data_IF_497956038393
#
_entry.id   IF_497956038393
#
_cell.length_a   1.000
_cell.length_b   1.000
_cell.length_c   1.000
_cell.angle_alpha   90.00
_cell.angle_beta   90.00
_cell.angle_gamma   90.00
#
_symmetry.space_group_name_H-M   'P 1'
#
loop_
_entity.id
_entity.type
_entity.pdbx_description
1 polymer ?
#
# COMPACT_ATOMS: atom_id res chain seq x y z
N UNK A 1 9.87 -23.17 -5.95
CA UNK A 1 11.17 -23.31 -5.32
C UNK A 1 10.97 -23.39 -3.63
N UNK A 2 11.74 -24.03 -3.15
CA UNK A 2 11.65 -24.54 -1.80
C UNK A 2 12.82 -23.45 -1.27
N UNK A 3 12.65 -22.67 -0.05
CA UNK A 3 13.26 -21.60 0.48
C UNK A 3 13.70 -22.53 1.80
N UNK A 4 14.76 -22.58 2.31
CA UNK A 4 14.59 -22.86 3.98
C UNK A 4 15.13 -21.75 4.87
N UNK A 5 14.11 -21.53 5.76
CA UNK A 5 14.95 -19.97 6.34
C UNK A 5 15.16 -20.52 8.15
N UNK A 6 16.22 -20.11 8.59
CA UNK A 6 16.86 -20.58 9.61
C UNK A 6 15.43 -19.29 10.53
N UNK A 7 15.29 -19.96 12.22
CA UNK A 7 14.79 -19.35 12.78
C UNK A 7 15.44 -18.70 13.93
N UNK A 8 15.26 -17.61 13.81
CA UNK A 8 15.88 -17.10 15.07
C UNK A 8 15.80 -17.19 16.23
N UNK A 9 16.22 -17.46 17.45
CA UNK A 9 15.81 -17.98 18.60
C UNK A 9 15.40 -19.80 18.90
N UNK A 10 15.71 -20.51 17.85
CA UNK A 10 15.06 -22.28 17.84
C UNK A 10 16.38 -22.72 16.85
N UNK A 11 16.54 -23.56 16.70
CA UNK A 11 17.09 -24.87 16.12
C UNK A 11 16.09 -24.95 14.66
N UNK A 12 14.93 -24.62 14.92
CA UNK A 12 14.10 -24.54 13.77
C UNK A 12 14.29 -24.22 12.49
N UNK A 13 13.83 -24.54 11.97
CA UNK A 13 13.82 -24.45 9.95
C UNK A 13 12.72 -24.45 9.75
N UNK A 14 12.03 -23.34 8.85
CA UNK A 14 10.50 -23.41 7.91
C UNK A 14 10.94 -23.64 6.69
N UNK A 15 10.47 -24.29 6.09
CA UNK A 15 10.76 -24.45 4.08
C UNK A 15 9.32 -24.10 3.65
N UNK A 16 9.37 -23.06 3.07
CA UNK A 16 8.64 -22.56 2.44
C UNK A 16 8.66 -22.88 0.63
N UNK A 17 7.24 -23.51 0.41
CA UNK A 17 7.51 -23.67 -1.01
C UNK A 17 6.60 -21.87 -1.47
N UNK A 18 7.84 -21.55 -2.44
CA UNK A 18 7.38 -20.44 -2.86
C UNK A 18 7.80 -19.94 -4.50
N UNK A 19 6.49 -19.58 -5.22
CA UNK A 19 7.05 -19.27 -6.69
C UNK A 19 7.97 -18.48 -6.67
N UNK A 20 8.95 -18.67 -7.83
CA UNK A 20 9.66 -17.81 -9.04
C UNK A 20 9.18 -16.01 -8.96
N UNK A 21 10.30 -15.01 -8.50
CA UNK A 21 9.71 -13.94 -8.72
C UNK A 21 9.24 -13.61 -9.97
N UNK A 22 8.19 -13.04 -10.64
CA UNK A 22 7.91 -12.26 -11.74
C UNK A 22 7.41 -10.90 -11.44
N UNK A 23 8.08 -9.78 -11.93
CA UNK A 23 7.90 -8.10 -11.35
C UNK A 23 6.73 -7.95 -11.96
N UNK A 24 6.36 -8.41 -13.35
CA UNK A 24 5.24 -8.26 -14.00
C UNK A 24 3.69 -8.38 -12.78
N UNK A 25 3.63 -9.79 -12.04
CA UNK A 25 2.72 -9.86 -11.46
C UNK A 25 2.85 -8.71 -10.16
N UNK A 26 3.92 -8.59 -9.68
CA UNK A 26 4.19 -7.51 -8.43
C UNK A 26 3.79 -6.71 -8.83
N UNK A 27 4.13 -5.82 -9.87
CA UNK A 27 4.00 -4.07 -10.38
C UNK A 27 2.26 -4.25 -10.44
N UNK A 28 1.43 -5.42 -11.08
CA UNK A 28 -0.21 -5.28 -11.08
C UNK A 28 -0.42 -5.53 -10.12
N UNK A 29 -0.12 -6.43 -9.03
CA UNK A 29 -0.35 -6.06 -7.83
C UNK A 29 -0.37 -5.10 -6.81
N UNK A 30 0.58 -4.47 -7.00
CA UNK A 30 0.82 -2.85 -6.33
C UNK A 30 -0.06 -2.15 -6.96
N UNK A 31 0.25 -1.71 -8.51
CA UNK A 31 -1.04 -0.63 -8.85
C UNK A 31 -2.29 -1.09 -8.87
N UNK A 32 -2.69 -2.23 -8.50
CA UNK A 32 -3.97 -2.27 -7.77
C UNK A 32 -4.19 -1.68 -6.70
N UNK A 33 -3.26 -2.25 -5.64
CA UNK A 33 -3.44 -1.63 -4.12
C UNK A 33 -3.24 -0.01 -4.09
N UNK A 34 -2.39 0.88 -5.05
CA UNK A 34 -2.34 2.00 -4.85
C UNK A 34 -3.63 2.39 -5.28
N UNK A 35 -3.84 2.13 -6.66
CA UNK A 35 -5.51 3.00 -7.07
C UNK A 35 -6.14 2.23 -6.41
N UNK A 36 -6.58 1.59 -5.49
CA UNK A 36 -7.48 0.91 -4.41
C UNK A 36 -7.30 2.19 -3.00
N UNK A 37 -6.47 2.63 -3.26
CA UNK A 37 -5.96 3.80 -1.71
C UNK A 37 -6.47 5.31 -2.26
N UNK A 38 -6.48 5.46 -3.66
CA UNK A 38 -6.99 6.73 -4.71
C UNK A 38 -8.37 6.96 -4.07
N UNK A 39 -8.67 8.13 -3.55
CA UNK A 39 -10.13 8.46 -3.03
C UNK A 39 -10.92 9.11 -4.42
N UNK A 40 -10.22 9.84 -5.24
CA UNK A 40 -10.86 9.91 -6.25
C UNK A 40 -12.20 11.19 -6.15
N UNK A 41 -11.73 11.88 -5.27
CA UNK A 41 -12.50 13.08 -4.69
C UNK A 41 -12.14 14.43 -5.85
N UNK A 42 -11.45 14.31 -6.70
CA UNK A 42 -11.53 15.89 -7.76
C UNK A 42 -12.54 15.95 -8.51
N UNK A 43 -13.12 17.23 -8.34
CA UNK A 43 -14.49 17.53 -9.36
C UNK A 43 -13.91 18.81 -9.15
N UNK A 44 -14.68 19.57 -10.95
CA UNK A 44 -14.62 20.39 -11.23
C UNK A 44 -16.06 21.05 -11.74
N UNK A 45 -17.09 22.10 -11.61
CA UNK A 45 -18.48 22.35 -12.33
C UNK A 45 -18.17 22.62 -13.61
N UNK A 46 -19.30 21.88 -14.10
CA UNK A 46 -19.63 22.37 -15.61
C UNK A 46 -20.96 23.27 -15.96
N UNK A 47 -20.89 23.64 -16.81
CA UNK A 47 -21.72 25.06 -17.09
C UNK A 47 -23.31 24.86 -16.75
N UNK A 48 -23.46 23.73 -16.51
CA UNK A 48 -24.78 23.12 -15.75
C UNK A 48 -25.08 23.85 -14.36
N UNK A 49 -23.49 23.29 -13.59
CA UNK A 49 -23.13 23.19 -12.15
C UNK A 49 -23.13 24.73 -11.20
N UNK A 50 -22.35 25.46 -12.50
CA UNK A 50 -22.07 26.76 -12.01
C UNK A 50 -22.78 28.18 -12.16
N UNK A 51 -23.34 28.19 -10.82
CA UNK A 51 -24.29 29.36 -10.29
C UNK A 51 -24.52 30.60 -11.24
N UNK A 52 -25.21 31.23 -11.98
CA UNK A 52 -25.35 32.37 -12.20
C UNK A 52 -26.65 32.21 -13.31
N UNK A 53 -26.96 32.97 -14.19
CA UNK A 53 -27.90 33.22 -15.29
C UNK A 53 -27.48 32.60 -16.54
N UNK A 54 -29.16 32.04 -17.46
CA UNK A 54 -28.72 31.15 -18.09
C UNK A 54 -29.21 31.78 -19.16
N UNK A 55 -29.74 33.18 -18.53
CA UNK A 55 -30.36 34.19 -20.17
C UNK A 55 -28.85 34.27 -20.90
N UNK A 56 -29.32 34.54 -21.74
CA UNK A 56 -28.58 35.02 -23.51
C UNK A 56 -27.96 36.54 -23.24
N UNK A 57 -26.48 36.30 -23.43
CA UNK A 57 -25.99 38.10 -23.07
C UNK A 57 -26.52 39.19 -23.55
N UNK A 58 -26.88 38.92 -25.05
CA UNK A 58 -27.36 40.18 -26.20
C UNK A 58 -28.15 39.20 -27.16
N UNK A 59 -28.70 40.34 -27.95
CA UNK A 59 -29.40 39.73 -29.17
C UNK A 59 -28.55 38.76 -29.95
N UNK A 60 -29.14 38.08 -31.06
CA UNK A 60 -28.22 37.19 -31.86
C UNK A 60 -27.56 37.66 -32.78
N UNK A 61 -28.50 39.19 -33.42
CA UNK A 61 -27.66 39.74 -34.52
C UNK A 61 -27.77 41.27 -34.11
N UNK A 62 -27.59 42.26 -34.95
CA UNK A 62 -27.18 43.63 -34.19
C UNK A 62 -26.33 44.23 -33.44
N UNK A 63 -25.46 43.31 -33.28
CA UNK A 63 -24.51 43.73 -31.84
C UNK A 63 -23.52 44.23 -31.92
N UNK A 64 -22.74 43.80 -33.65
CA UNK A 64 -21.39 43.24 -34.08
C UNK A 64 -20.43 42.72 -33.35
N UNK A 65 -20.74 42.02 -32.39
CA UNK A 65 -20.23 41.25 -31.21
C UNK A 65 -20.57 39.78 -31.95
N UNK A 66 -19.10 38.81 -31.28
CA UNK A 66 -19.71 37.30 -31.34
C UNK A 66 -20.66 37.02 -30.86
N UNK A 67 -21.33 35.71 -31.26
CA UNK A 67 -22.47 35.60 -31.05
C UNK A 67 -22.46 34.34 -29.48
N UNK A 68 -22.74 34.97 -28.59
CA UNK A 68 -22.69 33.84 -27.56
C UNK A 68 -24.56 33.79 -26.53
N UNK A 69 -24.42 32.79 -26.42
CA UNK A 69 -25.83 32.08 -24.90
C UNK A 69 -25.16 32.53 -23.92
N UNK A 70 -25.42 31.91 -22.84
CA UNK A 70 -25.15 32.02 -21.51
C UNK A 70 -23.58 32.34 -21.51
N UNK A 71 -23.36 33.44 -19.84
CA UNK A 71 -22.73 33.44 -19.36
C UNK A 71 -20.97 32.56 -18.61
N UNK A 72 -22.28 31.28 -18.29
CA UNK A 72 -21.87 30.09 -18.25
C UNK A 72 -20.60 29.41 -18.77
N UNK A 73 -20.69 30.03 -20.11
CA UNK A 73 -19.71 29.10 -21.26
C UNK A 73 -18.44 28.88 -20.63
N UNK A 74 -18.11 27.52 -20.91
CA UNK A 74 -16.36 27.62 -21.08
C UNK A 74 -15.96 28.95 -21.48
N UNK A 75 -15.78 29.57 -22.31
CA UNK A 75 -14.97 30.62 -22.99
C UNK A 75 -15.28 31.75 -21.99
N UNK A 76 -15.87 31.75 -21.01
CA UNK A 76 -15.98 32.74 -20.22
C UNK A 76 -15.06 32.95 -18.49
N UNK A 77 -14.47 33.90 -18.63
CA UNK A 77 -13.99 34.11 -16.78
C UNK A 77 -15.00 33.71 -16.08
N UNK A 78 -15.12 32.72 -14.88
CA UNK A 78 -15.95 32.19 -14.33
C UNK A 78 -16.96 31.29 -14.60
N UNK A 79 -17.11 30.62 -16.25
CA UNK A 79 -17.82 29.93 -16.61
C UNK A 79 -17.31 28.22 -16.14
N UNK A 80 -18.25 27.17 -16.81
CA UNK A 80 -17.74 25.85 -16.48
C UNK A 80 -16.48 25.51 -17.28
N UNK A 81 -16.05 24.25 -16.63
CA UNK A 81 -15.00 23.67 -17.13
C UNK A 81 -15.35 22.60 -17.66
N UNK A 82 -14.38 22.43 -19.08
CA UNK A 82 -15.22 21.49 -20.08
C UNK A 82 -14.03 19.83 -19.53
N UNK A 83 -14.63 19.31 -19.93
CA UNK A 83 -13.71 17.91 -19.45
C UNK A 83 -12.80 17.80 -18.29
N UNK A 84 -13.27 18.73 -17.34
CA UNK A 84 -12.63 18.55 -16.05
C UNK A 84 -12.94 17.53 -15.25
N UNK A 85 -12.07 17.01 -14.60
CA UNK A 85 -12.32 16.18 -13.62
C UNK A 85 -13.52 15.82 -12.90
N UNK A 86 -14.13 14.57 -12.60
CA UNK A 86 -15.28 14.48 -11.82
C UNK A 86 -14.94 13.38 -10.85
N UNK A 87 -15.62 12.85 -9.44
CA UNK A 87 -15.44 12.02 -8.46
C UNK A 87 -15.37 10.86 -9.13
N UNK A 88 -14.62 10.03 -9.18
CA UNK A 88 -14.81 8.65 -9.51
C UNK A 88 -13.78 7.25 -8.46
N UNK A 89 -14.73 6.30 -8.63
CA UNK A 89 -13.32 5.02 -7.65
C UNK A 89 -12.65 4.43 -8.50
N UNK A 90 -11.25 4.81 -8.26
CA UNK A 90 -10.20 4.07 -9.16
C UNK A 90 -10.31 2.95 -8.46
N UNK A 91 -11.12 1.82 -7.73
CA UNK A 91 -10.94 0.79 -7.44
C UNK A 91 -11.19 -0.16 -8.51
N UNK A 92 -10.47 -1.43 -8.96
CA UNK A 92 -10.91 -2.47 -9.82
C UNK A 92 -10.96 -3.81 -9.25
N UNK A 93 -10.91 -4.68 -9.57
CA UNK A 93 -11.05 -5.91 -9.05
C UNK A 93 -9.75 -7.06 -9.82
N UNK A 94 -8.95 -7.59 -8.81
CA UNK A 94 -7.79 -8.43 -9.41
C UNK A 94 -8.21 -9.63 -8.94
N UNK A 95 -8.26 -10.53 -9.85
CA UNK A 95 -8.54 -12.12 -9.27
C UNK A 95 -7.45 -12.25 -7.55
N UNK A 96 -8.53 -13.37 -6.70
CA UNK A 96 -7.60 -13.58 -5.48
C UNK A 96 -6.57 -14.27 -5.27
N UNK A 97 -6.78 -15.29 -6.57
CA UNK A 97 -5.25 -16.09 -7.12
C UNK A 97 -4.12 -15.14 -7.36
N UNK A 98 -4.51 -14.27 -7.99
CA UNK A 98 -3.42 -13.29 -8.81
C UNK A 98 -2.40 -12.34 -7.16
N UNK A 99 -3.47 -12.43 -6.33
CA UNK A 99 -3.00 -11.42 -4.90
C UNK A 99 -2.34 -12.59 -4.32
N UNK A 100 -2.76 -13.29 -4.20
CA UNK A 100 -2.00 -15.11 -3.34
C UNK A 100 -0.72 -14.76 -4.17
N UNK A 101 -0.97 -14.91 -5.06
CA UNK A 101 0.35 -15.53 -5.88
C UNK A 101 1.38 -14.31 -6.09
N UNK A 102 1.05 -12.94 -5.78
CA UNK A 102 1.73 -11.51 -6.19
C UNK A 102 2.36 -11.41 -4.55
N UNK A 103 2.05 -12.25 -3.49
CA UNK A 103 2.20 -12.29 -1.87
C UNK A 103 2.95 -13.26 -1.71
N UNK A 104 3.44 -14.34 -2.29
CA UNK A 104 4.24 -15.54 -2.28
C UNK A 104 5.74 -14.84 -2.93
N UNK A 105 4.98 -14.49 -4.01
CA UNK A 105 6.16 -13.57 -4.90
C UNK A 105 7.26 -12.99 -3.85
N UNK A 106 6.73 -12.24 -3.73
CA UNK A 106 6.97 -10.64 -2.84
C UNK A 106 7.83 -11.58 -1.64
N UNK A 107 7.32 -12.66 -0.94
CA UNK A 107 8.24 -13.36 0.11
C UNK A 107 9.18 -13.74 -0.57
N UNK A 108 9.09 -14.41 -1.61
CA UNK A 108 10.24 -15.15 -1.98
C UNK A 108 11.41 -14.19 -2.80
N UNK A 109 11.24 -12.86 -3.01
CA UNK A 109 12.18 -11.87 -3.60
C UNK A 109 12.89 -11.22 -2.17
N UNK A 110 12.35 -10.99 -0.93
CA UNK A 110 12.94 -11.25 0.09
C UNK A 110 13.53 -12.07 0.39
N UNK A 111 13.40 -13.51 0.59
CA UNK A 111 13.80 -14.46 0.93
C UNK A 111 15.18 -15.07 -0.12
N UNK A 112 14.78 -14.58 -1.57
CA UNK A 112 16.21 -14.52 -2.11
C UNK A 112 17.36 -14.12 -2.09
N UNK A 113 16.90 -12.61 -1.42
CA UNK A 113 17.81 -11.79 -1.40
C UNK A 113 18.41 -11.78 -0.03
N UNK A 114 17.78 -12.57 0.80
CA UNK A 114 18.54 -12.81 2.66
C UNK A 114 18.08 -11.94 3.25
N UNK A 115 16.74 -11.31 3.03
CA UNK A 115 16.35 -10.15 3.83
C UNK A 115 14.75 -10.50 4.56
N UNK A 116 14.72 -11.76 4.40
CA UNK A 116 13.25 -12.12 5.46
C UNK A 116 13.88 -13.08 6.19
N UNK A 117 13.46 -12.75 7.75
CA UNK A 117 14.17 -13.53 8.56
C UNK A 117 12.92 -13.87 9.22
N UNK A 118 13.14 -15.81 9.98
CA UNK A 118 12.20 -15.87 10.74
C UNK A 118 12.57 -15.81 12.34
N UNK A 119 11.47 -15.52 13.21
CA UNK A 119 11.72 -15.24 14.86
C UNK A 119 10.71 -16.10 15.60
N UNK A 120 10.96 -17.02 16.70
CA UNK A 120 10.35 -17.76 16.99
C UNK A 120 9.45 -17.02 18.15
N UNK A 121 9.84 -16.03 18.86
CA UNK A 121 9.31 -15.52 19.88
C UNK A 121 10.12 -13.88 20.19
N UNK A 122 9.20 -13.34 20.36
CA UNK A 122 9.73 -11.74 20.73
C UNK A 122 9.86 -11.92 22.39
N UNK A 123 10.96 -11.88 23.02
CA UNK A 123 10.78 -11.82 24.23
C UNK A 123 11.22 -9.79 24.88
N UNK A 124 9.70 -9.54 24.98
CA UNK A 124 9.23 -8.17 24.79
C UNK A 124 7.92 -7.45 25.83
N UNK A 125 8.27 -6.87 26.95
CA UNK A 125 7.21 -6.67 27.83
C UNK A 125 6.29 -5.34 27.18
N UNK A 126 6.56 -5.01 25.81
CA UNK A 126 5.72 -4.01 25.47
C UNK A 126 6.35 -2.90 25.48
N UNK A 127 7.70 -2.47 26.45
CA UNK A 127 8.09 -1.36 25.81
C UNK A 127 9.22 -1.24 24.85
N UNK A 128 9.47 -0.10 24.69
CA UNK A 128 9.99 0.49 23.53
C UNK A 128 11.58 0.09 23.86
N UNK A 129 12.13 0.04 24.69
CA UNK A 129 13.72 0.16 25.25
C UNK A 129 14.03 -1.83 25.19
N UNK A 130 12.95 -2.96 25.29
CA UNK A 130 13.11 -3.69 25.61
C UNK A 130 13.39 -3.75 23.92
N UNK A 131 12.36 -3.78 22.96
CA UNK A 131 12.49 -3.96 22.05
C UNK A 131 13.83 -3.72 21.18
N UNK A 132 14.25 -2.94 21.88
CA UNK A 132 15.56 -2.22 21.26
C UNK A 132 17.10 -3.17 21.68
N UNK A 133 16.69 -3.62 22.96
CA UNK A 133 17.38 -4.69 23.68
C UNK A 133 17.32 -5.78 22.63
N UNK A 134 16.53 -6.37 22.15
CA UNK A 134 16.42 -7.61 21.55
C UNK A 134 16.83 -7.61 20.37
N UNK A 135 16.50 -5.96 19.50
CA UNK A 135 16.91 -5.83 17.92
C UNK A 135 19.01 -5.61 18.23
N UNK A 136 18.89 -4.92 19.47
CA UNK A 136 20.22 -4.92 19.09
C UNK A 136 21.34 -6.39 19.40
N UNK A 137 20.46 -7.50 19.92
CA UNK A 137 20.74 -8.78 20.40
C UNK A 137 21.28 -9.68 19.34
N UNK A 138 19.99 -9.53 18.59
CA UNK A 138 19.70 -10.11 17.34
C UNK A 138 20.27 -9.59 15.86
N UNK A 139 21.18 -8.63 15.84
CA UNK A 139 21.60 -8.09 15.03
C UNK A 139 20.68 -7.00 13.96
N UNK A 140 19.72 -6.88 15.23
CA UNK A 140 19.17 -6.17 13.75
C UNK A 140 18.91 -4.56 13.95
N UNK A 141 19.81 -4.14 14.72
CA UNK A 141 20.00 -2.73 14.80
C UNK A 141 21.16 -1.99 13.64
N UNK A 142 20.17 -0.71 13.67
CA UNK A 142 21.23 -0.07 12.26
C UNK A 142 20.68 -0.70 10.77
N UNK A 143 19.32 -1.53 10.63
CA UNK A 143 18.76 -2.27 9.84
C UNK A 143 17.87 -0.47 9.41
N UNK A 144 17.65 -0.26 8.26
CA UNK A 144 16.89 1.08 7.80
C UNK A 144 15.42 0.41 6.92
N UNK A 145 14.15 0.57 7.14
CA UNK A 145 13.51 0.45 6.55
C UNK A 145 12.83 -0.82 7.16
N UNK A 146 12.52 -1.49 8.24
CA UNK A 146 11.91 -2.39 8.74
C UNK A 146 10.52 -3.04 8.65
N UNK A 147 9.97 -3.98 8.26
CA UNK A 147 8.82 -4.57 8.21
C UNK A 147 8.74 -5.74 9.50
N UNK A 148 7.92 -5.13 10.29
CA UNK A 148 7.87 -5.90 11.82
C UNK A 148 6.01 -6.88 11.38
N UNK A 149 6.51 -8.33 11.59
CA UNK A 149 5.07 -8.93 11.26
C UNK A 149 4.89 -9.79 12.47
N UNK A 150 3.61 -9.23 13.00
CA UNK A 150 3.66 -10.43 14.51
C UNK A 150 1.89 -9.79 14.80
N UNK A 151 1.53 -10.94 15.34
CA UNK A 151 0.18 -10.67 15.83
C UNK A 151 -0.16 -10.34 17.37
N UNK A 152 1.59 -10.58 18.04
CA UNK A 152 1.76 -9.97 19.54
C UNK A 152 1.05 -8.67 19.61
N UNK A 153 0.32 -8.00 20.30
CA UNK A 153 0.04 -6.76 21.14
C UNK A 153 1.44 -5.99 21.63
N UNK A 154 1.71 -6.78 22.64
CA UNK A 154 3.27 -5.94 23.40
C UNK A 154 4.07 -5.22 22.21
N UNK A 155 4.55 -7.17 21.19
CA UNK A 155 5.49 -6.49 20.29
C UNK A 155 5.28 -4.95 19.87
N UNK A 156 3.99 -5.27 19.18
CA UNK A 156 3.27 -3.88 17.93
C UNK A 156 3.61 -2.67 18.87
N UNK A 157 2.94 -3.05 20.40
CA UNK A 157 3.39 -1.41 21.47
C UNK A 157 4.49 -1.22 21.33
N UNK A 158 5.75 -1.94 21.57
CA UNK A 158 6.93 -1.27 21.38
C UNK A 158 7.90 -0.86 20.69
N UNK A 159 7.75 -1.84 19.41
CA UNK A 159 8.21 -1.49 17.83
C UNK A 159 7.42 -0.30 17.11
N UNK A 160 6.29 0.12 17.72
CA UNK A 160 5.42 1.15 16.30
C UNK A 160 5.90 2.47 16.81
N UNK A 161 6.82 2.72 17.79
CA UNK A 161 7.25 4.25 17.89
C UNK A 161 8.29 4.44 17.38
N UNK A 162 9.48 3.48 16.64
CA UNK A 162 10.19 3.23 16.18
C UNK A 162 10.40 3.74 14.36
N UNK A 163 11.66 4.93 14.23
CA UNK A 163 11.12 5.48 12.77
C UNK A 163 11.24 5.10 11.94
N UNK A 164 12.37 3.69 11.89
CA UNK A 164 12.73 2.84 10.98
C UNK A 164 11.55 1.47 10.94
N UNK A 165 11.16 1.34 11.92
CA UNK A 165 10.01 0.31 12.06
C UNK A 165 8.69 0.33 11.58
N UNK A 166 7.93 -0.56 10.75
CA UNK A 166 6.65 -0.30 10.02
C UNK A 166 6.10 -1.99 10.69
N UNK A 167 5.08 -1.76 11.55
CA UNK A 167 4.53 -2.83 12.34
C UNK A 167 3.19 -3.14 11.83
N UNK A 168 2.87 -4.99 11.44
CA UNK A 168 1.66 -5.21 11.01
C UNK A 168 1.12 -6.52 11.59
N UNK A 169 0.17 -6.82 11.72
CA UNK A 169 -0.25 -8.49 11.69
C UNK A 169 -0.47 -8.98 10.52
N UNK A 170 0.15 -10.44 10.65
CA UNK A 170 0.11 -11.47 9.88
C UNK A 170 -1.25 -11.39 9.12
N UNK A 171 -2.44 -10.96 9.26
CA UNK A 171 -3.47 -10.76 8.49
C UNK A 171 -3.36 -9.76 7.59
N UNK A 172 -2.60 -8.63 7.64
CA UNK A 172 -2.73 -7.36 7.22
C UNK A 172 -1.07 -7.56 5.84
N UNK A 173 -0.78 -8.65 5.91
CA UNK A 173 0.42 -8.47 5.19
C UNK A 173 0.24 -8.55 3.78
N UNK A 174 0.91 -7.51 3.04
CA UNK A 174 0.45 -6.94 1.55
C UNK A 174 1.61 -6.73 0.80
N UNK A 175 1.94 -6.57 -0.50
CA UNK A 175 2.67 -6.82 -1.58
C UNK A 175 3.60 -5.52 -1.88
N UNK A 176 3.15 -4.55 -1.24
CA UNK A 176 3.63 -2.79 -1.43
C UNK A 176 4.20 -3.03 -0.05
N UNK A 177 3.79 -3.12 1.16
CA UNK A 177 4.46 -3.16 2.54
C UNK A 177 5.68 -4.39 2.68
N UNK A 178 5.89 -4.97 1.96
CA UNK A 178 7.27 -5.85 1.64
C UNK A 178 8.02 -5.84 0.56
N UNK A 179 7.86 -4.83 -0.24
CA UNK A 179 8.82 -4.56 -1.43
C UNK A 179 9.35 -2.92 -0.54
N UNK A 180 8.47 -2.21 0.05
CA UNK A 180 9.33 -1.26 -0.16
C UNK A 180 9.53 -1.12 1.05
N UNK A 181 9.89 -2.10 2.03
CA UNK A 181 10.72 -2.21 3.00
C UNK A 181 11.75 -3.42 2.77
N UNK A 182 12.65 -3.06 3.46
CA UNK A 182 14.59 -3.82 2.75
C UNK A 182 14.24 -4.94 3.52
N UNK A 183 13.87 -5.03 4.95
CA UNK A 183 14.00 -6.17 5.90
C UNK A 183 12.42 -6.31 5.99
N UNK A 184 12.21 -7.59 5.97
CA UNK A 184 10.65 -8.01 6.79
C UNK A 184 11.20 -9.33 7.86
N UNK A 185 10.97 -8.67 9.01
CA UNK A 185 10.94 -9.77 10.58
C UNK A 185 9.70 -10.18 10.77
N UNK A 186 9.33 -11.37 10.59
CA UNK A 186 8.13 -11.90 10.95
C UNK A 186 7.84 -13.26 11.93
N UNK A 187 7.00 -12.96 12.60
CA UNK A 187 7.09 -14.07 13.64
C UNK A 187 6.93 -15.63 12.75
N UNK A 188 7.71 -16.80 13.17
CA UNK A 188 7.61 -17.98 12.84
C UNK A 188 6.31 -18.86 12.98
N UNK A 189 5.32 -18.20 13.34
CA UNK A 189 3.87 -19.14 14.09
C UNK A 189 3.04 -18.48 12.29
N UNK A 190 3.23 -17.53 12.02
CA UNK A 190 2.40 -16.90 10.88
C UNK A 190 2.57 -17.82 9.94
N UNK A 191 3.69 -18.15 9.57
CA UNK A 191 4.11 -19.40 8.71
C UNK A 191 4.22 -20.75 8.47
N UNK A 192 3.67 -21.05 9.88
CA UNK A 192 3.99 -21.94 10.41
C UNK A 192 2.60 -22.87 10.65
N UNK A 193 1.90 -23.14 9.35
CA UNK A 193 0.40 -23.24 9.26
C UNK A 193 0.79 -25.10 9.35
N UNK A 194 0.54 -25.52 10.24
CA UNK A 194 -0.07 -27.21 10.48
C UNK A 194 1.07 -28.12 9.77
N UNK A 195 1.98 -27.93 10.77
CA UNK A 195 2.80 -29.42 10.85
C UNK A 195 1.24 -30.32 11.28
N UNK A 196 0.81 -31.02 10.85
CA UNK A 196 -0.08 -32.45 11.05
C UNK A 196 1.03 -33.31 10.80
#
# INVERSE_FOLDING_TARGET
>A
MNVTLDVVGSARKVTLDLPEPKESVLHEVVAWQLSKRRQGSASTKTRGEVIGSKAKIYPQKGTGRARHGSRKAPIFVGGGTVFGPRPRSYAYTLPKRMRRLGLNMALAARANDGKLTLVESFQVDGKTKDFLRWADENGFKGLEKVLLVTDDELVRRAARNLPWTTVMKGAGLNVYDILRHEHVIADAAIFGGDET
#
